data_IF_000646041686
#
_entry.id   IF_000646041686
#
_cell.length_a   1.000
_cell.length_b   1.000
_cell.length_c   1.000
_cell.angle_alpha   90.00
_cell.angle_beta   90.00
_cell.angle_gamma   90.00
#
_symmetry.space_group_name_H-M   'P 1'
#
loop_
_entity.id
_entity.type
_entity.pdbx_description
1 polymer ?
#
# COMPACT_ATOMS: atom_id res chain seq x y z
N UNK A 1 -32.58 7.24 9.06
CA UNK A 1 -31.01 6.87 9.24
C UNK A 1 -30.60 7.65 9.83
N UNK A 2 -29.42 7.17 10.85
CA UNK A 2 -28.53 7.98 11.57
C UNK A 2 -27.06 8.00 10.79
N UNK A 3 -26.28 8.84 10.25
CA UNK A 3 -24.57 8.99 9.82
C UNK A 3 -23.78 9.41 10.68
N UNK A 4 -22.93 8.89 11.26
CA UNK A 4 -22.26 9.07 12.74
C UNK A 4 -20.81 8.38 12.56
N UNK A 5 -19.74 8.81 13.10
CA UNK A 5 -18.95 8.36 13.70
C UNK A 5 -19.35 7.14 14.22
N UNK A 6 -18.37 5.74 13.73
CA UNK A 6 -19.13 4.27 14.85
C UNK A 6 -18.62 4.22 16.03
N UNK A 7 -18.53 4.04 16.92
CA UNK A 7 -18.06 4.36 18.48
C UNK A 7 -17.22 2.74 18.79
N UNK A 8 -16.28 2.67 19.15
CA UNK A 8 -15.63 1.31 19.44
C UNK A 8 -16.27 0.49 19.93
N UNK A 9 -17.11 0.51 20.58
CA UNK A 9 -17.70 -0.81 20.86
C UNK A 9 -18.77 -1.26 20.32
N UNK A 10 -18.85 -0.50 19.08
CA UNK A 10 -20.03 -1.20 17.72
C UNK A 10 -18.68 -1.54 16.88
N UNK A 11 -17.86 -1.59 16.81
CA UNK A 11 -16.91 -2.06 15.78
C UNK A 11 -17.10 -3.49 15.51
N UNK A 12 -17.50 -4.13 16.23
CA UNK A 12 -17.48 -5.84 16.20
C UNK A 12 -18.68 -5.60 15.13
N UNK A 13 -19.88 -5.09 15.16
CA UNK A 13 -20.81 -5.04 14.42
C UNK A 13 -20.49 -4.64 12.94
N UNK A 14 -19.73 -3.50 12.80
CA UNK A 14 -19.28 -3.83 11.49
C UNK A 14 -18.49 -4.59 10.93
N UNK A 15 -17.64 -5.67 11.49
CA UNK A 15 -17.18 -6.33 11.40
C UNK A 15 -17.95 -7.67 10.83
N UNK A 16 -19.00 -8.02 11.36
CA UNK A 16 -20.07 -9.00 10.87
C UNK A 16 -21.11 -8.41 9.76
N UNK A 17 -21.21 -6.72 9.41
CA UNK A 17 -21.75 -6.07 8.27
C UNK A 17 -20.59 -6.41 7.22
N UNK A 18 -19.22 -5.92 7.24
CA UNK A 18 -18.52 -6.66 6.06
C UNK A 18 -18.03 -7.76 6.08
N UNK A 19 -18.45 -8.93 7.28
CA UNK A 19 -17.68 -10.40 7.15
C UNK A 19 -19.46 -10.73 5.73
N UNK A 20 -20.43 -10.72 6.43
CA UNK A 20 -21.97 -11.22 5.56
C UNK A 20 -22.05 -10.25 4.15
N UNK A 21 -20.65 -8.61 3.84
CA UNK A 21 -20.44 -8.65 2.35
C UNK A 21 -19.71 -9.16 1.27
N UNK A 22 -18.46 -9.54 2.28
CA UNK A 22 -16.96 -10.18 1.55
C UNK A 22 -17.25 -11.41 1.56
N UNK A 23 -17.13 -12.06 2.88
CA UNK A 23 -16.96 -13.26 2.70
C UNK A 23 -18.26 -14.07 2.35
N UNK A 24 -17.75 -15.66 1.87
CA UNK A 24 -18.49 -16.64 1.47
C UNK A 24 -19.15 -16.99 2.92
N UNK A 25 -19.99 -17.93 2.43
CA UNK A 25 -21.24 -17.95 3.24
C UNK A 25 -20.32 -18.76 4.35
N UNK A 26 -19.97 -18.74 5.49
CA UNK A 26 -19.19 -19.32 6.88
C UNK A 26 -17.99 -19.23 6.70
N UNK A 27 -17.51 -18.10 6.35
CA UNK A 27 -16.06 -17.30 6.27
C UNK A 27 -15.93 -15.94 6.93
N UNK A 28 -14.97 -16.35 8.07
CA UNK A 28 -15.26 -15.20 9.63
C UNK A 28 -13.66 -14.31 9.44
N UNK A 29 -12.95 -13.62 8.26
CA UNK A 29 -11.78 -13.40 8.51
C UNK A 29 -11.59 -11.83 8.91
N UNK A 30 -12.82 -10.96 8.30
CA UNK A 30 -12.54 -9.44 8.44
C UNK A 30 -12.21 -9.13 10.01
N UNK A 31 -12.74 -8.75 10.85
CA UNK A 31 -12.27 -8.53 12.05
C UNK A 31 -11.35 -8.96 12.38
N UNK A 32 -10.58 -10.10 12.28
CA UNK A 32 -9.25 -10.91 12.60
C UNK A 32 -8.33 -10.07 11.36
N UNK A 33 -8.31 -10.06 9.48
CA UNK A 33 -7.40 -9.44 9.00
C UNK A 33 -7.10 -7.54 9.23
N UNK A 34 -8.61 -7.54 9.67
CA UNK A 34 -8.17 -5.81 9.13
C UNK A 34 -8.43 -4.94 11.25
N UNK A 35 -7.43 -5.67 11.60
CA UNK A 35 -7.57 -5.17 13.26
C UNK A 35 -7.54 -3.33 13.55
N UNK A 36 -6.77 -2.72 12.46
CA UNK A 36 -6.49 -1.25 12.43
C UNK A 36 -8.20 -1.27 12.46
N UNK A 37 -8.96 -1.66 11.36
CA UNK A 37 -10.45 -0.83 11.30
C UNK A 37 -11.44 -1.40 12.45
N UNK A 38 -10.92 -2.87 12.70
CA UNK A 38 -12.39 -3.25 13.61
C UNK A 38 -12.02 -3.42 15.32
N UNK A 39 -10.34 -3.06 15.58
CA UNK A 39 -10.08 -3.46 16.53
C UNK A 39 -8.93 -2.37 17.63
N UNK A 40 -9.26 -1.23 16.96
CA UNK A 40 -9.00 0.19 17.42
C UNK A 40 -9.34 0.49 18.61
N UNK A 41 -8.29 1.37 19.35
CA UNK A 41 -8.92 2.25 20.67
C UNK A 41 -9.44 3.65 20.56
N UNK A 42 -9.35 4.20 19.29
CA UNK A 42 -9.99 5.09 18.78
C UNK A 42 -10.31 5.07 17.39
N UNK A 43 -12.11 4.88 17.10
CA UNK A 43 -12.39 4.82 15.88
C UNK A 43 -12.29 5.92 15.21
N UNK A 44 -12.11 6.15 13.77
CA UNK A 44 -12.17 7.20 12.93
C UNK A 44 -13.08 6.87 12.08
N UNK A 45 -13.47 5.16 11.77
CA UNK A 45 -14.54 4.78 11.13
C UNK A 45 -16.10 5.59 11.00
N UNK A 46 -16.98 5.64 9.72
CA UNK A 46 -18.13 6.39 9.76
C UNK A 46 -19.54 5.17 9.63
N UNK A 47 -20.35 5.09 9.93
CA UNK A 47 -21.58 4.16 9.91
C UNK A 47 -22.73 4.93 9.32
N UNK A 48 -23.60 4.44 8.75
CA UNK A 48 -25.36 4.56 8.56
C UNK A 48 -25.92 3.30 9.39
N UNK A 49 -26.56 4.22 10.44
CA UNK A 49 -27.74 3.18 11.57
C UNK A 49 -29.15 3.65 11.88
N UNK A 50 -29.83 2.32 11.62
CA UNK A 50 -31.27 2.46 11.62
C UNK A 50 -31.73 3.20 12.93
N UNK A 51 -32.99 3.46 12.73
CA UNK A 51 -33.98 3.39 14.45
C UNK A 51 -33.25 3.22 15.58
N UNK A 52 -33.36 1.44 15.27
CA UNK A 52 -33.23 0.74 16.39
C UNK A 52 -31.65 0.38 16.43
N UNK A 53 -30.73 1.38 16.03
CA UNK A 53 -29.26 1.04 16.51
C UNK A 53 -28.78 0.22 15.74
N UNK A 54 -28.94 -0.50 14.34
CA UNK A 54 -28.40 -1.04 13.84
C UNK A 54 -27.63 -0.85 12.32
N UNK A 55 -26.03 -1.18 12.37
CA UNK A 55 -25.94 -0.22 11.42
C UNK A 55 -25.27 -1.22 9.59
N UNK A 56 -25.87 -0.59 9.32
CA UNK A 56 -26.53 -0.51 7.77
C UNK A 56 -25.79 -0.59 7.09
N UNK A 57 -24.42 0.44 7.03
CA UNK A 57 -23.61 0.89 6.04
C UNK A 57 -22.32 1.10 6.94
N UNK A 58 -20.78 0.54 6.09
CA UNK A 58 -19.91 1.31 6.96
C UNK A 58 -18.98 1.77 6.24
N UNK A 59 -17.88 2.45 6.69
CA UNK A 59 -16.65 2.58 5.92
C UNK A 59 -15.51 3.08 7.10
N UNK A 60 -14.43 1.88 6.63
CA UNK A 60 -13.54 1.57 7.75
C UNK A 60 -12.42 2.84 7.42
N UNK A 61 -11.80 3.44 8.13
CA UNK A 61 -11.09 4.77 7.78
C UNK A 61 -9.87 4.75 9.12
N UNK A 62 -8.57 4.37 8.32
CA UNK A 62 -8.15 4.58 8.82
C UNK A 62 -6.37 5.67 8.91
N UNK A 63 -6.21 6.06 10.20
CA UNK A 63 -5.00 7.03 10.05
C UNK A 63 -3.91 6.22 9.75
N UNK A 64 -2.63 6.78 8.84
CA UNK A 64 -1.14 6.20 8.56
C UNK A 64 -0.52 7.53 8.00
N UNK A 65 0.66 7.60 8.40
CA UNK A 65 2.11 8.16 8.07
C UNK A 65 2.56 7.03 7.16
N UNK A 66 3.39 8.29 6.26
CA UNK A 66 4.30 7.56 5.35
C UNK A 66 5.42 8.34 5.32
N UNK A 67 6.43 7.37 5.14
CA UNK A 67 8.27 7.91 5.14
C UNK A 67 7.82 8.12 3.50
N UNK A 68 8.04 9.20 2.96
CA UNK A 68 8.27 10.02 1.72
C UNK A 68 9.73 10.59 1.15
N UNK A 69 11.08 9.63 1.45
CA UNK A 69 12.01 10.20 1.25
C UNK A 69 12.35 10.60 2.67
N UNK A 70 12.74 11.80 2.41
CA UNK A 70 13.00 12.87 4.25
C UNK A 70 12.03 13.08 4.80
N UNK A 71 10.63 13.12 3.78
CA UNK A 71 9.33 14.02 3.90
C UNK A 71 8.41 13.10 4.62
N UNK A 72 7.41 13.26 5.66
CA UNK A 72 6.47 12.72 5.81
C UNK A 72 5.03 13.36 5.98
N UNK A 73 3.90 11.79 4.89
CA UNK A 73 2.87 12.38 4.28
C UNK A 73 1.39 11.96 5.30
N UNK A 74 1.08 12.58 6.00
CA UNK A 74 0.17 12.54 6.60
C UNK A 74 -1.25 11.94 5.77
N UNK A 75 -2.07 11.11 5.62
CA UNK A 75 -2.84 10.38 5.17
C UNK A 75 -3.96 9.42 5.64
N UNK A 76 -4.71 8.99 5.28
CA UNK A 76 -5.94 7.83 5.46
C UNK A 76 -5.76 7.29 5.05
N UNK A 77 -6.28 5.66 5.16
CA UNK A 77 -6.61 4.86 4.11
C UNK A 77 -8.26 4.51 4.17
N UNK A 78 -9.07 4.21 3.26
CA UNK A 78 -10.80 3.99 3.38
C UNK A 78 -10.55 2.05 2.83
N UNK A 79 -11.05 1.58 4.03
CA UNK A 79 -11.21 0.59 3.57
C UNK A 79 -12.57 -0.69 3.63
N UNK A 80 -12.97 -1.79 3.77
CA UNK A 80 -14.29 -2.41 4.21
C UNK A 80 -15.24 -1.84 3.76
N UNK A 81 -15.40 -1.06 2.81
CA UNK A 81 -16.79 -0.34 2.88
C UNK A 81 -17.43 -0.64 2.00
N UNK A 82 -18.74 -1.29 2.99
CA UNK A 82 -19.90 -2.15 2.72
C UNK A 82 -21.23 -1.62 3.06
N UNK A 83 -22.40 -1.73 2.55
CA UNK A 83 -23.69 -1.80 2.45
C UNK A 83 -24.86 -3.10 2.33
N UNK A 84 -25.22 -3.42 3.71
CA UNK A 84 -25.99 -4.11 3.75
C UNK A 84 -27.00 -4.53 2.82
N UNK A 85 -27.23 -5.20 1.65
CA UNK A 85 -28.15 -5.33 0.25
C UNK A 85 -29.47 -4.10 0.07
N UNK A 86 -30.37 -4.99 1.28
CA UNK A 86 -31.34 -4.18 1.09
C UNK A 86 -31.46 -2.56 1.18
N UNK A 87 -30.11 -2.21 1.73
CA UNK A 87 -30.03 -0.60 1.93
C UNK A 87 -29.45 0.25 0.97
N UNK A 88 -28.83 -0.76 -0.16
CA UNK A 88 -28.39 -0.22 -1.26
C UNK A 88 -29.26 0.70 -2.26
N UNK A 89 -28.47 1.69 -2.78
CA UNK A 89 -28.97 2.96 -3.98
C UNK A 89 -29.53 4.24 -3.23
N UNK A 90 -29.74 3.83 -2.09
CA UNK A 90 -29.78 5.12 -0.95
C UNK A 90 -28.81 6.36 -1.01
N UNK A 91 -27.45 6.16 -1.42
CA UNK A 91 -26.68 6.81 -1.25
C UNK A 91 -25.73 6.86 0.06
N UNK A 92 -25.83 6.13 0.94
CA UNK A 92 -25.08 6.22 2.30
C UNK A 92 -23.85 5.98 1.75
N UNK A 93 -23.34 5.66 0.92
CA UNK A 93 -21.72 5.63 0.82
C UNK A 93 -21.15 6.70 0.49
N UNK A 94 -21.88 7.29 -0.15
CA UNK A 94 -21.45 8.47 -0.94
C UNK A 94 -21.18 9.62 0.15
N UNK A 95 -22.50 9.34 1.17
CA UNK A 95 -22.71 10.60 2.42
C UNK A 95 -21.75 9.82 3.26
N UNK A 96 -21.11 8.70 3.92
CA UNK A 96 -19.64 8.23 4.37
C UNK A 96 -18.63 8.84 3.90
N UNK A 97 -18.31 8.90 2.71
CA UNK A 97 -17.05 9.10 2.08
C UNK A 97 -16.98 10.81 2.14
N UNK A 98 -17.86 11.43 1.93
CA UNK A 98 -18.01 12.74 2.36
C UNK A 98 -17.52 13.19 4.18
N UNK A 99 -17.84 12.56 4.92
CA UNK A 99 -17.56 12.59 5.87
C UNK A 99 -16.29 12.45 6.36
N UNK A 100 -15.55 10.85 5.63
CA UNK A 100 -14.39 10.84 5.89
C UNK A 100 -13.28 11.63 5.63
N UNK A 101 -13.64 11.88 4.07
CA UNK A 101 -13.15 13.54 3.39
C UNK A 101 -12.92 14.82 4.33
N UNK A 102 -14.12 14.92 5.28
CA UNK A 102 -14.21 16.18 6.04
C UNK A 102 -13.33 15.96 7.01
N UNK A 103 -13.38 14.74 7.68
CA UNK A 103 -12.54 14.11 8.98
C UNK A 103 -10.96 14.30 8.39
N UNK A 104 -10.85 13.67 7.39
CA UNK A 104 -9.27 13.54 7.17
C UNK A 104 -8.95 15.47 6.88
N UNK A 105 -9.21 16.00 6.43
CA UNK A 105 -8.63 17.40 6.18
C UNK A 105 -8.72 18.05 7.81
N UNK A 106 -9.78 18.04 8.52
CA UNK A 106 -9.90 18.33 9.80
C UNK A 106 -8.39 17.95 10.41
N UNK A 107 -7.96 16.51 10.11
CA UNK A 107 -7.09 16.00 10.61
C UNK A 107 -5.64 16.52 10.22
N UNK A 108 -5.62 17.15 9.35
CA UNK A 108 -4.36 17.69 8.41
C UNK A 108 -3.76 16.56 7.56
N UNK A 109 -4.81 15.53 7.18
CA UNK A 109 -4.30 14.74 6.12
C UNK A 109 -4.91 15.33 4.95
N UNK A 110 -3.53 15.53 3.76
CA UNK A 110 -3.56 15.68 2.31
C UNK A 110 -3.80 14.49 1.53
N UNK A 111 -3.84 13.16 1.62
CA UNK A 111 -4.50 12.76 1.14
C UNK A 111 -5.01 11.28 1.43
N UNK A 112 -5.88 10.44 0.72
CA UNK A 112 -6.90 9.72 1.27
C UNK A 112 -6.57 8.42 0.15
N UNK A 113 -5.82 7.06 0.74
CA UNK A 113 -5.84 6.31 0.12
C UNK A 113 -6.88 4.75 -0.26
N UNK A 114 -7.61 4.57 -1.13
CA UNK A 114 -8.44 3.45 -1.32
C UNK A 114 -8.54 2.26 -2.05
N UNK A 115 -8.48 1.26 -1.45
CA UNK A 115 -7.91 -0.21 -2.32
C UNK A 115 -9.42 -0.32 -3.56
N UNK A 116 -9.66 0.69 -3.79
CA UNK A 116 -10.58 0.20 -5.34
C UNK A 116 -10.92 1.50 -5.99
N UNK A 117 -11.47 1.16 -6.92
CA UNK A 117 -11.53 2.24 -8.15
C UNK A 117 -13.23 2.69 -8.49
N UNK A 118 -14.07 1.76 -8.02
CA UNK A 118 -15.29 2.50 -8.57
C UNK A 118 -15.60 3.36 -8.70
N UNK A 119 -16.78 3.50 -9.37
CA UNK A 119 -17.15 5.09 -9.04
C UNK A 119 -17.71 5.89 -8.25
N UNK A 120 -17.74 5.47 -7.28
CA UNK A 120 -18.01 5.86 -6.05
C UNK A 120 -16.97 7.07 -5.61
N UNK A 121 -15.68 6.15 -6.16
CA UNK A 121 -14.60 7.40 -5.84
C UNK A 121 -14.03 8.22 -6.96
N UNK A 122 -14.21 7.70 -7.88
CA UNK A 122 -13.38 8.33 -9.72
C UNK A 122 -14.63 9.61 -9.37
N UNK A 123 -15.55 9.88 -9.11
CA UNK A 123 -16.26 10.72 -9.21
C UNK A 123 -16.10 11.83 -8.26
N UNK A 124 -15.61 11.46 -7.62
CA UNK A 124 -14.82 12.31 -6.63
C UNK A 124 -13.25 12.77 -6.41
N UNK A 125 -12.95 12.48 -7.86
CA UNK A 125 -11.42 12.57 -7.94
C UNK A 125 -10.13 11.69 -7.53
N UNK A 126 -10.68 10.37 -7.14
CA UNK A 126 -9.88 9.28 -6.81
C UNK A 126 -8.95 9.28 -8.12
N UNK A 127 -7.57 8.70 -8.63
CA UNK A 127 -7.10 8.45 -9.02
C UNK A 127 -6.06 6.79 -8.87
N UNK A 128 -5.90 5.87 -10.03
CA UNK A 128 -4.53 5.31 -10.06
C UNK A 128 -3.57 6.34 -9.83
N UNK A 129 -2.43 5.66 -9.47
CA UNK A 129 -1.18 6.73 -9.03
C UNK A 129 0.12 5.45 -8.88
N UNK A 130 1.26 6.09 -8.73
CA UNK A 130 2.66 5.64 -8.73
C UNK A 130 3.15 4.75 -9.86
N UNK A 131 3.89 3.96 -9.66
CA UNK A 131 4.84 2.64 -10.39
C UNK A 131 4.88 1.39 -9.83
N UNK A 132 4.54 0.33 -10.19
CA UNK A 132 5.32 -0.64 -9.54
C UNK A 132 5.86 -1.81 -11.06
N UNK A 133 7.02 -2.10 -10.50
CA UNK A 133 7.76 -2.93 -11.15
C UNK A 133 6.98 -4.36 -10.83
N UNK A 134 6.31 -5.71 -11.69
CA UNK A 134 6.04 -6.63 -11.50
C UNK A 134 7.69 -7.35 -11.67
N UNK A 135 7.37 -8.52 -11.57
CA UNK A 135 8.38 -9.69 -11.91
C UNK A 135 7.80 -10.88 -11.07
N UNK A 136 7.55 -12.20 -12.24
CA UNK A 136 7.23 -13.82 -12.01
C UNK A 136 8.85 -14.15 -12.05
N UNK A 137 9.35 -14.50 -10.65
CA UNK A 137 10.24 -15.97 -10.76
C UNK A 137 10.22 -16.75 -10.40
N UNK A 138 10.50 -17.43 -11.14
CA UNK A 138 11.19 -19.24 -10.82
C UNK A 138 12.33 -19.91 -10.58
N UNK A 139 12.75 -21.06 -10.20
CA UNK A 139 14.11 -21.46 -10.37
C UNK A 139 14.82 -21.20 -11.25
N UNK A 140 14.33 -20.92 -12.84
CA UNK A 140 15.35 -20.24 -13.72
C UNK A 140 15.56 -19.06 -13.33
N UNK A 141 15.47 -18.19 -12.66
CA UNK A 141 15.43 -16.70 -12.76
C UNK A 141 17.02 -16.46 -11.76
N UNK A 142 17.22 -17.54 -10.88
CA UNK A 142 18.61 -17.35 -10.22
C UNK A 142 19.53 -18.33 -11.00
N UNK A 143 19.53 -19.04 -12.06
CA UNK A 143 20.49 -19.66 -12.76
C UNK A 143 22.07 -19.00 -12.68
N UNK A 144 21.99 -17.02 -12.33
CA UNK A 144 23.09 -16.63 -12.51
C UNK A 144 23.09 -15.72 -11.08
N UNK A 145 23.20 -16.41 -10.26
CA UNK A 145 23.30 -16.06 -8.88
C UNK A 145 24.31 -14.98 -8.59
N UNK A 146 24.64 -13.52 -8.27
CA UNK A 146 25.32 -12.68 -7.70
C UNK A 146 27.04 -13.69 -7.18
N UNK A 147 27.92 -13.18 -7.24
CA UNK A 147 28.98 -14.23 -6.38
C UNK A 147 28.81 -14.04 -4.99
N UNK A 148 28.77 -14.74 -4.48
CA UNK A 148 28.37 -15.30 -2.88
C UNK A 148 29.17 -15.03 -1.80
N UNK A 149 29.71 -13.75 -2.12
CA UNK A 149 30.84 -13.29 -0.95
C UNK A 149 30.19 -13.16 0.38
N UNK A 150 28.97 -13.23 0.70
CA UNK A 150 28.11 -13.11 1.61
C UNK A 150 27.29 -14.76 2.29
N UNK A 151 28.18 -14.89 3.38
CA UNK A 151 27.52 -16.44 4.11
C UNK A 151 26.44 -16.20 4.39
N UNK A 152 25.15 -16.44 3.91
CA UNK A 152 23.94 -16.00 4.96
C UNK A 152 23.72 -17.75 4.68
N UNK A 153 23.03 -17.65 6.06
CA UNK A 153 21.99 -18.97 6.07
C UNK A 153 20.25 -17.94 6.09
N UNK A 154 19.35 -19.17 5.56
CA UNK A 154 17.85 -19.06 5.80
C UNK A 154 16.92 -19.98 6.73
N UNK A 155 16.18 -19.17 7.61
CA UNK A 155 14.92 -19.67 8.63
C UNK A 155 14.13 -19.09 8.23
N UNK A 156 13.35 -19.48 9.17
CA UNK A 156 11.51 -18.63 9.58
C UNK A 156 11.90 -17.58 10.66
N UNK A 157 11.13 -16.65 10.20
CA UNK A 157 10.81 -15.60 11.18
C UNK A 157 11.08 -16.04 13.01
N UNK A 158 11.90 -16.01 14.14
CA UNK A 158 11.59 -16.11 15.25
C UNK A 158 11.34 -14.71 16.22
N UNK A 159 10.39 -14.74 17.17
CA UNK A 159 9.67 -13.52 17.62
C UNK A 159 10.87 -12.01 18.12
N UNK A 160 12.15 -12.77 18.53
CA UNK A 160 13.35 -11.87 18.60
C UNK A 160 13.40 -11.00 17.40
N UNK A 161 13.41 -11.56 16.47
CA UNK A 161 14.08 -11.25 14.97
C UNK A 161 12.87 -8.85 14.93
N UNK A 162 11.86 -9.29 15.54
CA UNK A 162 11.06 -8.09 15.10
C UNK A 162 11.65 -6.88 15.06
N UNK A 163 12.71 -6.40 15.83
CA UNK A 163 13.52 -5.32 15.96
C UNK A 163 14.44 -5.29 14.70
N UNK A 164 14.80 -5.97 13.99
CA UNK A 164 15.19 -6.36 12.92
C UNK A 164 14.51 -6.21 11.61
N UNK A 165 13.62 -6.64 11.89
CA UNK A 165 12.65 -6.28 10.37
C UNK A 165 11.95 -5.27 10.64
N UNK A 166 11.70 -4.51 12.14
CA UNK A 166 11.11 -2.92 11.88
C UNK A 166 12.59 -2.18 11.36
N UNK A 167 13.49 -2.25 11.53
CA UNK A 167 14.64 -1.71 11.12
C UNK A 167 14.88 -1.64 9.67
N UNK A 168 14.64 -2.76 9.09
CA UNK A 168 14.43 -2.89 7.64
C UNK A 168 13.56 -2.10 7.08
N UNK A 169 12.22 -2.47 7.43
CA UNK A 169 11.10 -2.02 6.71
C UNK A 169 11.68 -0.34 6.79
N UNK A 170 12.11 0.27 8.39
CA UNK A 170 12.54 1.64 8.40
C UNK A 170 13.22 2.39 7.30
N UNK A 171 14.15 1.29 6.97
CA UNK A 171 15.59 1.43 6.14
C UNK A 171 15.13 1.75 4.76
N UNK A 172 14.02 1.64 4.25
CA UNK A 172 13.34 1.82 3.08
C UNK A 172 12.88 3.05 2.72
N UNK A 173 13.29 4.10 1.47
CA UNK A 173 12.97 4.90 1.42
C UNK A 173 11.78 5.59 1.32
N UNK A 174 10.72 4.93 0.87
CA UNK A 174 9.65 5.19 1.43
C UNK A 174 8.63 4.28 1.60
N UNK A 175 8.27 4.35 3.02
CA UNK A 175 7.51 2.89 4.03
C UNK A 175 6.66 3.71 4.56
N UNK A 176 5.74 2.71 5.20
CA UNK A 176 4.61 2.95 6.47
C UNK A 176 5.16 3.06 7.68
N UNK A 177 5.00 4.38 8.69
CA UNK A 177 5.61 4.44 9.66
C UNK A 177 5.19 3.78 11.03
N UNK A 178 4.94 2.31 11.02
CA UNK A 178 4.53 1.19 12.05
C UNK A 178 5.14 1.76 14.05
N UNK A 179 4.18 1.70 14.43
CA UNK A 179 4.98 1.43 15.94
C UNK A 179 4.91 0.05 15.68
N UNK A 180 6.49 -0.45 16.56
CA UNK A 180 6.27 -2.32 16.98
C UNK A 180 5.31 -2.96 17.29
N UNK A 181 4.59 -2.16 17.75
CA UNK A 181 2.67 -3.11 18.41
C UNK A 181 2.39 -2.75 17.30
N UNK A 182 1.86 -1.73 16.17
CA UNK A 182 1.29 -2.04 14.90
C UNK A 182 1.68 -2.92 14.11
N UNK A 183 3.26 -3.20 14.20
CA UNK A 183 4.09 -4.06 13.06
C UNK A 183 3.61 -5.51 13.12
N UNK A 184 3.89 -5.31 14.54
CA UNK A 184 3.40 -7.24 14.77
C UNK A 184 1.44 -7.47 15.24
N UNK A 185 0.88 -6.55 15.11
CA UNK A 185 -0.35 -6.63 14.74
C UNK A 185 -1.15 -6.94 13.31
N UNK A 186 -0.12 -5.97 12.28
CA UNK A 186 0.04 -6.39 10.97
C UNK A 186 0.66 -7.87 10.79
N UNK A 187 1.47 -7.75 10.89
CA UNK A 187 2.13 -9.56 10.75
C UNK A 187 1.03 -10.41 11.04
N UNK A 188 1.10 -10.34 12.18
CA UNK A 188 -0.23 -11.68 12.78
C UNK A 188 -1.49 -11.57 12.28
N UNK A 189 -2.16 -10.37 11.75
CA UNK A 189 -3.11 -10.18 10.96
C UNK A 189 -3.34 -11.25 9.71
N UNK A 190 -2.23 -11.30 8.60
CA UNK A 190 -1.90 -12.00 7.96
C UNK A 190 -3.04 -11.49 6.52
N UNK A 191 -3.71 -9.83 6.38
CA UNK A 191 -4.48 -9.76 5.91
C UNK A 191 -5.09 -10.06 3.89
N UNK A 192 -3.49 -9.87 3.12
CA UNK A 192 -3.13 -10.33 2.39
C UNK A 192 -3.46 -11.88 2.06
N UNK A 193 -2.63 -12.92 2.35
CA UNK A 193 -3.17 -14.09 2.82
C UNK A 193 -4.42 -14.54 2.96
N UNK A 194 -4.86 -13.91 3.76
CA UNK A 194 -6.77 -14.32 3.82
C UNK A 194 -7.55 -14.31 3.06
N UNK A 195 -7.16 -12.59 2.51
CA UNK A 195 -7.82 -12.62 1.33
C UNK A 195 -8.15 -13.58 0.12
N UNK A 196 -6.58 -13.90 -0.35
CA UNK A 196 -5.98 -14.56 -1.45
C UNK A 196 -7.05 -16.39 -0.79
N UNK A 197 -7.13 -16.65 0.29
CA UNK A 197 -7.15 -17.83 0.80
C UNK A 197 -6.15 -18.90 1.08
N UNK A 198 -4.82 -18.13 1.21
CA UNK A 198 -3.57 -18.64 1.70
C UNK A 198 -2.39 -18.76 2.78
N UNK A 199 -1.85 -18.86 2.50
CA UNK A 199 -0.80 -18.62 4.13
C UNK A 199 0.40 -17.86 3.93
N UNK A 200 0.27 -17.11 4.80
CA UNK A 200 1.37 -15.91 5.22
C UNK A 200 2.33 -16.97 5.85
N UNK A 201 4.09 -16.82 4.93
CA UNK A 201 5.38 -17.19 5.92
C UNK A 201 6.33 -16.28 5.74
N UNK A 202 6.90 -15.76 6.89
CA UNK A 202 8.30 -15.26 7.04
C UNK A 202 9.69 -15.83 6.82
N UNK A 203 10.14 -16.09 5.79
CA UNK A 203 12.01 -16.14 5.78
C UNK A 203 12.79 -14.76 6.20
N UNK A 204 13.81 -15.49 6.76
CA UNK A 204 14.68 -14.13 7.16
C UNK A 204 15.97 -14.70 6.76
N UNK A 205 17.39 -14.15 6.18
CA UNK A 205 18.03 -14.21 5.81
C UNK A 205 19.17 -13.76 7.06
N UNK A 206 20.23 -14.54 7.86
CA UNK A 206 21.35 -14.30 9.01
C UNK A 206 22.45 -14.70 8.21
N UNK A 207 23.20 -13.65 8.80
CA UNK A 207 24.54 -13.59 8.90
C UNK A 207 25.72 -14.31 9.71
N UNK A 208 26.66 -15.00 9.18
CA UNK A 208 27.89 -15.52 10.45
C UNK A 208 27.77 -14.86 11.80
N UNK A 209 26.91 -13.91 12.41
CA UNK A 209 27.59 -13.50 13.31
C UNK A 209 26.06 -13.50 13.99
N UNK A 210 24.73 -14.25 13.34
CA UNK A 210 23.58 -14.30 13.61
C UNK A 210 22.67 -13.11 13.81
N UNK A 211 22.92 -12.25 12.47
CA UNK A 211 22.34 -10.99 12.77
C UNK A 211 21.18 -10.88 11.51
N UNK A 212 20.30 -10.82 11.82
CA UNK A 212 18.97 -11.04 10.51
C UNK A 212 19.72 -9.72 10.26
N UNK A 213 20.26 -10.09 8.41
CA UNK A 213 20.66 -9.26 6.97
C UNK A 213 19.23 -8.64 6.19
N UNK A 214 18.00 -9.51 6.27
CA UNK A 214 16.76 -9.10 5.48
C UNK A 214 15.64 -10.23 5.80
N UNK A 215 14.41 -9.74 5.42
CA UNK A 215 13.43 -10.44 5.84
C UNK A 215 12.49 -10.48 4.46
N UNK A 216 11.54 -11.29 4.34
CA UNK A 216 10.16 -11.40 3.13
C UNK A 216 8.95 -12.45 4.28
N UNK A 217 8.13 -11.57 3.67
CA UNK A 217 6.63 -11.94 3.89
C UNK A 217 6.01 -11.94 2.92
N UNK A 218 6.00 -13.55 3.01
CA UNK A 218 4.90 -14.43 1.53
C UNK A 218 3.34 -14.73 1.59
N UNK A 219 2.75 -14.38 0.67
CA UNK A 219 1.45 -15.53 0.65
C UNK A 219 1.81 -16.60 -0.64
N UNK A 220 1.36 -17.80 0.26
CA UNK A 220 1.55 -18.81 -0.19
C UNK A 220 0.10 -20.34 -0.32
N UNK A 221 0.01 -20.50 -1.28
CA UNK A 221 -1.26 -21.59 -1.19
C UNK A 221 -1.05 -22.37 -0.38
N UNK A 222 -2.24 -22.92 0.42
CA UNK A 222 -1.78 -24.16 1.32
C UNK A 222 -1.37 -25.00 0.77
N UNK A 223 -0.56 -26.13 1.80
CA UNK A 223 -0.34 -27.42 1.40
C UNK A 223 -1.23 -28.43 0.75
N UNK A 224 -2.37 -28.39 1.21
CA UNK A 224 -3.27 -29.12 0.70
C UNK A 224 -4.03 -28.76 -0.60
N UNK A 225 -3.72 -27.89 -1.01
CA UNK A 225 -4.17 -27.21 -2.50
C UNK A 225 -3.61 -28.35 -3.71
N UNK A 226 -4.44 -28.35 -4.21
CA UNK A 226 -4.07 -29.89 -5.14
C UNK A 226 -3.67 -29.29 -6.30
N UNK A 227 -3.89 -27.62 -6.84
CA UNK A 227 -3.69 -26.48 -7.90
C UNK A 227 -2.21 -27.36 -8.55
N UNK A 228 -1.89 -27.60 -9.83
CA UNK A 228 -0.78 -28.49 -10.27
C UNK A 228 0.25 -27.40 -10.63
N UNK A 229 -0.14 -25.72 -10.33
CA UNK A 229 0.74 -24.57 -9.92
C UNK A 229 0.91 -24.15 -8.55
N UNK A 230 1.89 -24.00 -7.97
CA UNK A 230 2.01 -23.64 -6.58
C UNK A 230 2.38 -21.88 -6.88
N UNK A 231 1.87 -21.03 -7.02
CA UNK A 231 2.23 -19.46 -7.32
C UNK A 231 2.01 -18.84 -5.83
N UNK A 232 3.22 -18.28 -5.60
CA UNK A 232 3.38 -17.66 -4.19
C UNK A 232 3.42 -15.94 -4.55
N UNK A 233 3.01 -15.11 -3.46
CA UNK A 233 3.50 -13.88 -3.99
C UNK A 233 4.17 -13.17 -2.75
N UNK A 234 5.25 -12.10 -3.22
CA UNK A 234 5.95 -11.41 -1.90
C UNK A 234 4.77 -10.10 -1.63
N UNK A 235 4.55 -9.97 -0.08
CA UNK A 235 3.60 -9.39 1.05
C UNK A 235 4.67 -8.23 0.65
N UNK A 236 5.69 -8.49 1.76
CA UNK A 236 6.48 -7.29 2.16
C UNK A 236 7.75 -7.89 1.93
N UNK A 237 8.82 -6.92 2.53
CA UNK A 237 10.40 -7.21 2.48
C UNK A 237 11.35 -6.33 2.56
N UNK A 238 12.24 -6.62 3.47
CA UNK A 238 13.07 -5.46 3.66
C UNK A 238 15.21 -5.94 3.75
N UNK A 239 15.62 -4.86 3.65
CA UNK A 239 17.47 -5.38 3.58
C UNK A 239 18.26 -5.01 2.35
N UNK A 240 19.27 -5.26 2.52
CA UNK A 240 19.81 -5.06 0.87
C UNK A 240 19.48 -5.74 0.14
N UNK A 241 19.77 -5.62 -1.58
CA UNK A 241 19.22 -6.21 -2.34
C UNK A 241 20.09 -7.16 -2.77
N UNK A 242 21.10 -7.29 -2.52
CA UNK A 242 22.18 -8.66 -2.38
C UNK A 242 21.61 -9.76 -1.16
N UNK A 243 20.99 -9.29 -0.66
CA UNK A 243 20.26 -10.37 1.12
C UNK A 243 18.98 -10.83 0.50
N UNK A 244 18.46 -9.82 -0.29
CA UNK A 244 16.91 -10.11 -0.42
C UNK A 244 16.60 -11.05 -1.61
N UNK A 245 17.47 -10.78 -2.52
CA UNK A 245 17.46 -11.28 -3.66
C UNK A 245 17.65 -13.05 -3.68
N UNK A 246 18.69 -13.52 -2.99
CA UNK A 246 18.69 -14.60 -2.83
C UNK A 246 17.76 -15.40 -1.80
N UNK A 247 17.08 -14.37 -1.02
CA UNK A 247 16.13 -15.21 -0.06
C UNK A 247 14.88 -15.25 -0.97
N UNK A 248 14.30 -14.25 -1.68
CA UNK A 248 13.45 -14.95 -3.18
C UNK A 248 13.73 -16.46 -3.58
N UNK A 249 15.13 -16.71 -3.80
CA UNK A 249 15.41 -18.18 -4.28
C UNK A 249 15.04 -19.14 -3.62
N UNK A 250 15.69 -19.12 -2.12
CA UNK A 250 14.91 -19.54 -0.48
C UNK A 250 13.25 -20.44 -0.45
N UNK A 251 12.80 -18.96 -0.58
CA UNK A 251 11.32 -19.20 -0.71
C UNK A 251 10.66 -19.95 -2.04
N UNK A 252 11.36 -19.96 -3.05
CA UNK A 252 10.79 -20.60 -3.85
C UNK A 252 10.78 -21.83 -3.97
N UNK A 253 12.66 -22.34 -3.67
CA UNK A 253 12.75 -23.63 -2.93
C UNK A 253 12.67 -24.34 -1.93
N UNK A 254 12.58 -24.09 -1.25
CA UNK A 254 12.00 -23.96 0.14
C UNK A 254 10.14 -24.84 0.47
N UNK A 255 9.27 -23.35 -0.31
CA UNK A 255 8.00 -23.88 -0.49
C UNK A 255 7.59 -24.59 -1.46
N UNK A 256 8.80 -25.06 -2.53
CA UNK A 256 8.37 -25.64 -3.95
C UNK A 256 7.71 -25.08 -4.66
N UNK A 257 7.43 -23.76 -4.60
CA UNK A 257 6.73 -22.79 -5.34
C UNK A 257 7.23 -23.12 -7.39
N UNK A 258 6.28 -22.90 -7.79
CA UNK A 258 6.36 -22.71 -9.32
C UNK A 258 6.81 -21.62 -9.75
N UNK A 259 6.01 -20.36 -9.19
CA UNK A 259 6.63 -19.08 -9.39
C UNK A 259 6.20 -18.58 -8.37
N UNK A 260 6.86 -17.44 -8.02
CA UNK A 260 6.76 -16.22 -6.93
C UNK A 260 6.59 -15.11 -7.74
N UNK A 261 5.38 -13.99 -7.55
CA UNK A 261 5.60 -13.08 -7.80
C UNK A 261 5.92 -11.82 -7.24
N UNK A 262 6.61 -11.09 -7.34
CA UNK A 262 7.38 -9.94 -6.47
C UNK A 262 6.84 -8.42 -7.29
N UNK A 263 6.54 -7.72 -6.39
CA UNK A 263 6.25 -5.87 -6.38
C UNK A 263 7.27 -5.12 -5.80
N UNK A 264 7.89 -4.82 -7.02
CA UNK A 264 8.66 -3.86 -6.72
C UNK A 264 8.76 -2.55 -6.92
N UNK A 265 8.55 -0.96 -5.53
CA UNK A 265 8.29 0.38 -5.93
C UNK A 265 9.21 0.71 -6.55
N UNK A 266 8.71 1.95 -7.53
CA UNK A 266 9.95 2.36 -8.70
C UNK A 266 11.05 2.48 -7.41
N UNK A 267 11.13 2.65 -6.77
CA UNK A 267 12.11 3.69 -5.79
C UNK A 267 13.18 2.89 -6.04
N UNK A 268 12.79 1.26 -5.23
CA UNK A 268 13.76 0.53 -4.81
C UNK A 268 14.43 0.23 -6.46
N UNK A 269 15.16 0.89 -6.96
CA UNK A 269 16.06 1.03 -7.98
C UNK A 269 17.26 -0.22 -7.68
N UNK A 270 17.73 -0.27 -7.01
CA UNK A 270 18.95 -1.22 -6.75
C UNK A 270 18.43 -2.52 -7.12
N UNK A 271 17.08 -3.28 -6.26
CA UNK A 271 16.82 -4.49 -6.78
C UNK A 271 15.87 -4.47 -7.90
N UNK A 272 15.55 -3.94 -8.45
CA UNK A 272 15.25 -3.83 -10.25
C UNK A 272 15.97 -4.14 -10.77
N UNK A 273 17.33 -3.19 -11.08
CA UNK A 273 18.33 -3.53 -11.83
C UNK A 273 18.92 -4.93 -11.65
N UNK A 274 18.74 -5.18 -10.30
CA UNK A 274 19.07 -6.40 -10.44
C UNK A 274 18.78 -7.76 -10.54
N UNK A 275 17.21 -7.97 -10.68
CA UNK A 275 16.08 -8.58 -11.50
C UNK A 275 16.69 -8.46 -13.28
N UNK A 276 16.42 -7.14 -13.64
CA UNK A 276 17.06 -6.53 -14.76
C UNK A 276 18.32 -7.33 -15.59
N UNK A 277 19.23 -6.69 -14.66
CA UNK A 277 21.15 -7.77 -14.74
C UNK A 277 20.84 -9.29 -14.85
N UNK A 278 19.92 -9.97 -14.33
CA UNK A 278 19.25 -11.40 -14.47
C UNK A 278 18.48 -11.55 -15.77
N UNK A 279 17.97 -10.64 -16.93
CA UNK A 279 17.40 -10.98 -17.54
C UNK A 279 16.06 -11.26 -17.60
N UNK A 280 15.25 -11.17 -16.26
CA UNK A 280 13.98 -11.69 -15.76
C UNK A 280 12.78 -10.19 -16.71
N UNK A 281 12.10 -10.78 -17.29
CA UNK A 281 11.12 -10.24 -17.82
C UNK A 281 10.46 -8.86 -16.75
N UNK A 282 10.35 -7.70 -16.92
CA UNK A 282 9.16 -6.87 -15.90
C UNK A 282 8.26 -6.15 -16.60
N UNK A 283 6.72 -6.35 -15.83
CA UNK A 283 5.81 -5.82 -16.00
C UNK A 283 5.34 -4.55 -15.23
N UNK A 284 5.04 -3.15 -16.30
CA UNK A 284 4.84 -2.00 -15.17
C UNK A 284 3.02 -2.04 -14.74
N UNK A 285 2.98 -1.46 -13.79
CA UNK A 285 1.44 -1.19 -13.05
C UNK A 285 1.48 -0.10 -12.08
N UNK A 286 0.30 -0.17 -12.21
CA UNK A 286 0.17 1.36 -10.88
C UNK A 286 -0.08 0.86 -10.10
N UNK A 287 0.79 1.59 -8.69
CA UNK A 287 0.72 1.09 -7.46
C UNK A 287 -0.85 0.45 -6.72
N UNK A 288 -1.21 -0.44 -5.73
CA UNK A 288 -2.38 -0.73 -5.41
C UNK A 288 -3.29 0.40 -4.68
N UNK A 289 -4.44 0.35 -5.61
CA UNK A 289 -5.68 1.08 -5.28
C UNK A 289 -5.17 2.21 -6.19
N UNK A 290 -5.97 3.29 -5.69
CA UNK A 290 -6.26 5.10 -5.69
C UNK A 290 -5.87 5.57 -4.65
N UNK A 291 -5.67 6.85 -4.70
CA UNK A 291 -5.56 8.19 -4.38
C UNK A 291 -6.56 9.14 -4.27
N UNK A 292 -6.69 9.98 -3.83
CA UNK A 292 -7.62 10.94 -3.43
C UNK A 292 -6.60 12.18 -2.85
N UNK A 293 -6.66 13.46 -3.38
CA UNK A 293 -5.64 14.19 -3.14
C UNK A 293 -6.94 15.63 -2.13
N UNK A 294 -7.00 15.49 -1.10
CA UNK A 294 -7.70 16.56 -0.06
C UNK A 294 -7.30 17.77 0.03
N UNK A 295 -6.00 17.94 -0.10
CA UNK A 295 -5.78 19.54 -0.04
C UNK A 295 -4.11 19.43 -0.84
N UNK A 296 -4.04 20.52 -1.75
CA UNK A 296 -2.91 20.40 -2.83
C UNK A 296 -1.98 21.18 -2.26
N UNK A 297 -2.31 21.98 -1.45
CA UNK A 297 -1.17 23.01 -0.85
C UNK A 297 -0.58 21.96 0.39
N UNK A 298 -1.07 21.36 1.25
CA UNK A 298 -0.63 20.46 2.37
C UNK A 298 0.43 19.57 1.38
N UNK A 299 -0.41 18.49 0.25
CA UNK A 299 0.78 17.80 0.02
C UNK A 299 2.03 18.62 -0.20
N UNK A 300 2.02 19.49 -1.10
CA UNK A 300 3.28 19.88 -1.76
C UNK A 300 3.95 20.75 -0.62
N UNK A 301 3.64 21.06 0.74
CA UNK A 301 4.13 20.91 1.57
C UNK A 301 5.16 19.84 2.53
N UNK A 302 4.03 18.58 2.76
CA UNK A 302 4.00 17.43 3.31
C UNK A 302 5.03 16.86 2.33
N UNK A 303 5.85 16.86 1.25
CA UNK A 303 6.21 16.17 0.22
C UNK A 303 8.00 16.49 -0.36
N UNK A 304 7.28 18.00 0.25
CA UNK A 304 9.07 19.28 -0.51
C UNK A 304 8.81 19.60 -1.43
N UNK A 305 7.98 19.55 -2.05
CA UNK A 305 7.62 19.90 -3.34
C UNK A 305 7.64 21.08 -4.25
N UNK A 306 6.86 21.96 -2.71
CA UNK A 306 6.55 23.07 -2.47
C UNK A 306 8.11 23.90 -2.42
N UNK A 307 8.74 23.26 -1.78
CA UNK A 307 10.40 23.82 -1.98
C UNK A 307 11.25 24.10 -3.12
N UNK A 308 10.89 22.79 -3.60
CA UNK A 308 11.04 22.76 -5.38
C UNK A 308 10.99 23.51 -5.94
N UNK A 309 9.34 24.28 -6.19
CA UNK A 309 8.55 24.70 -6.71
C UNK A 309 9.30 26.50 -6.65
N UNK A 310 9.29 26.86 -5.37
CA UNK A 310 10.11 27.92 -4.86
C UNK A 310 11.39 27.85 -5.36
N UNK A 311 12.16 27.09 -5.34
CA UNK A 311 13.95 27.22 -5.73
C UNK A 311 13.85 27.83 -7.29
N UNK A 312 12.42 27.32 -7.87
CA UNK A 312 12.80 27.21 -9.53
C UNK A 312 11.64 28.23 -9.99
N UNK A 313 11.46 28.75 -9.52
CA UNK A 313 10.38 29.73 -9.84
C UNK A 313 8.79 29.50 -10.70
N UNK A 314 8.14 28.23 -10.15
CA UNK A 314 7.39 27.32 -10.98
C UNK A 314 6.39 27.76 -10.05
N UNK A 315 5.30 28.14 -10.86
CA UNK A 315 4.03 28.33 -10.37
C UNK A 315 2.54 27.09 -10.85
N UNK A 316 1.93 26.86 -9.88
CA UNK A 316 0.72 25.51 -9.80
C UNK A 316 -0.39 26.37 -10.28
N UNK A 317 -1.25 26.20 -10.71
CA UNK A 317 -3.11 26.80 -11.14
C UNK A 317 -3.68 25.28 -10.96
N UNK A 318 -4.77 25.44 -9.85
CA UNK A 318 -5.26 24.24 -10.33
C UNK A 318 -7.04 24.72 -10.00
N UNK A 319 -7.03 25.61 -9.78
CA UNK A 319 -8.55 26.08 -9.53
C UNK A 319 -9.64 26.17 -10.79
N UNK A 320 -8.95 26.39 -11.94
CA UNK A 320 -10.16 26.37 -13.28
C UNK A 320 -9.14 25.64 -14.45
N UNK A 321 -8.62 24.31 -14.05
CA UNK A 321 -8.05 23.76 -14.53
C UNK A 321 -6.50 23.49 -13.82
N UNK A 322 -5.39 22.53 -14.52
CA UNK A 322 -4.23 22.06 -14.11
C UNK A 322 -3.25 22.89 -15.34
N UNK A 323 -2.64 23.75 -14.70
CA UNK A 323 -1.18 24.15 -15.39
C UNK A 323 0.05 24.82 -14.60
N UNK A 324 1.29 24.23 -15.24
CA UNK A 324 2.20 24.59 -14.64
C UNK A 324 3.00 25.50 -15.18
N UNK A 325 3.65 26.82 -14.66
CA UNK A 325 4.20 27.93 -15.07
C UNK A 325 5.26 28.12 -14.74
N UNK A 326 6.42 27.71 -15.64
CA UNK A 326 7.78 28.06 -15.45
C UNK A 326 8.26 29.53 -15.90
N UNK A 327 9.61 29.98 -15.68
CA UNK A 327 9.98 31.29 -15.92
C UNK A 327 9.70 31.63 -17.60
N UNK A 328 10.28 30.82 -18.30
CA UNK A 328 10.35 30.32 -19.39
C UNK A 328 8.87 29.92 -20.71
N UNK A 329 8.13 29.17 -19.28
CA UNK A 329 6.84 28.31 -20.73
C UNK A 329 5.80 28.14 -19.47
N UNK A 330 4.64 27.67 -20.01
CA UNK A 330 3.49 27.36 -19.73
C UNK A 330 3.28 25.81 -20.29
N UNK A 331 2.72 24.87 -18.99
CA UNK A 331 2.35 23.62 -19.42
C UNK A 331 1.13 23.44 -18.75
N UNK A 332 0.07 23.54 -19.89
CA UNK A 332 -1.49 23.07 -19.57
C UNK A 332 -1.49 21.31 -19.27
N UNK A 333 -2.07 21.25 -18.23
CA UNK A 333 -2.47 19.53 -18.36
C UNK A 333 -3.90 19.59 -18.66
N UNK A 334 -4.18 18.24 -19.03
CA UNK A 334 -5.57 18.12 -20.10
C UNK A 334 -6.42 17.48 -18.76
N UNK A 335 -6.02 17.11 -17.84
CA UNK A 335 -6.42 16.36 -16.44
C UNK A 335 -5.83 15.91 -15.51
N UNK A 336 -6.69 15.85 -14.18
CA UNK A 336 -6.10 16.41 -12.85
C UNK A 336 -5.25 14.61 -13.03
N UNK A 337 -5.48 14.09 -13.69
CA UNK A 337 -4.05 12.59 -13.92
C UNK A 337 -3.12 13.33 -14.51
N UNK A 338 -2.75 13.72 -15.35
CA UNK A 338 -1.91 14.13 -15.77
C UNK A 338 -0.67 15.24 -14.85
N UNK A 339 -1.72 15.87 -13.69
CA UNK A 339 -0.82 16.09 -12.42
C UNK A 339 -0.29 15.21 -11.39
N UNK A 340 -1.67 14.31 -11.45
CA UNK A 340 -1.09 13.73 -10.24
C UNK A 340 0.15 12.67 -10.65
N UNK A 341 0.02 11.89 -12.31
CA UNK A 341 1.26 11.26 -13.06
C UNK A 341 2.50 12.21 -12.77
N UNK A 342 2.24 13.41 -12.62
CA UNK A 342 3.81 14.49 -12.90
C UNK A 342 4.01 14.21 -11.23
N UNK A 343 3.36 14.04 -10.03
CA UNK A 343 3.71 14.24 -8.51
C UNK A 343 4.14 12.58 -8.52
N UNK A 344 3.47 11.85 -8.75
CA UNK A 344 3.58 10.34 -7.93
C UNK A 344 4.40 9.35 -9.01
N UNK A 345 4.32 9.69 -10.36
CA UNK A 345 4.78 9.02 -11.53
C UNK A 345 6.36 9.44 -12.69
N UNK A 346 7.40 8.30 -12.16
CA UNK A 346 8.29 8.75 -12.36
C UNK A 346 8.94 8.58 -14.09
N UNK A 347 7.96 8.43 -14.53
CA UNK A 347 7.93 8.47 -16.23
C UNK A 347 6.80 9.67 -16.83
N UNK A 348 6.36 9.98 -15.88
CA UNK A 348 5.29 11.23 -16.39
C UNK A 348 6.03 11.92 -17.58
N UNK A 349 5.52 12.15 -18.94
CA UNK A 349 5.91 12.60 -20.00
C UNK A 349 5.76 13.74 -19.79
N UNK A 350 5.60 14.90 -18.89
CA UNK A 350 5.38 16.54 -17.99
C UNK A 350 7.08 16.79 -18.01
N UNK A 351 7.45 15.56 -17.23
CA UNK A 351 9.06 15.46 -16.77
C UNK A 351 9.60 15.51 -17.91
N UNK A 352 10.14 15.29 -19.17
CA UNK A 352 10.44 15.36 -20.40
C UNK A 352 10.44 16.77 -20.93
N UNK A 353 9.14 17.04 -20.85
CA UNK A 353 8.94 18.28 -22.07
C UNK A 353 9.38 19.55 -21.08
N UNK A 354 9.71 19.35 -19.30
CA UNK A 354 10.10 20.13 -18.67
C UNK A 354 11.86 20.60 -18.71
N UNK A 355 12.44 20.75 -19.04
CA UNK A 355 13.90 21.11 -18.77
C UNK A 355 14.32 21.05 -17.68
N UNK A 356 13.66 20.63 -16.61
CA UNK A 356 13.80 20.44 -15.33
C UNK A 356 13.47 19.33 -14.83
N UNK A 357 14.33 18.66 -14.07
CA UNK A 357 13.88 17.28 -13.14
C UNK A 357 12.72 17.52 -11.96
N UNK A 358 11.91 17.63 -12.17
CA UNK A 358 10.42 17.80 -11.25
C UNK A 358 10.16 16.54 -10.46
N UNK A 359 10.48 16.63 -9.34
CA UNK A 359 10.82 15.45 -7.92
C UNK A 359 9.32 14.92 -7.92
N UNK A 360 9.10 13.42 -8.23
CA UNK A 360 8.45 12.28 -7.92
C UNK A 360 8.44 12.34 -6.62
N UNK A 361 7.09 11.88 -5.98
CA UNK A 361 6.75 11.67 -4.51
C UNK A 361 6.89 10.44 -4.37
N UNK A 362 7.75 9.57 -3.78
CA UNK A 362 7.81 8.09 -3.25
C UNK A 362 7.07 7.76 -2.30
N UNK A 363 5.77 6.61 -2.76
CA UNK A 363 4.94 5.64 -2.09
C UNK A 363 5.21 5.01 -1.78
N UNK A 364 5.11 4.09 -0.77
CA UNK A 364 5.27 2.20 -0.47
C UNK A 364 4.23 1.82 -1.32
N UNK A 365 4.34 0.37 -1.34
CA UNK A 365 3.46 -0.69 -2.03
C UNK A 365 2.41 -0.61 -0.86
N UNK A 366 0.93 -0.28 -1.49
CA UNK A 366 -0.44 0.15 -0.45
C UNK A 366 -0.55 -1.84 -0.39
N UNK A 367 -0.41 -2.23 -1.34
CA UNK A 367 -0.85 -4.13 -1.47
C UNK A 367 0.23 -4.73 -0.72
N UNK A 368 0.90 -4.19 0.01
CA UNK A 368 2.17 -5.00 0.99
C UNK A 368 1.43 -5.60 2.06
N UNK A 369 2.04 -5.28 3.36
CA UNK A 369 1.47 -5.70 4.65
C UNK A 369 0.37 -4.46 5.28
N UNK A 370 0.47 -3.64 4.60
CA UNK A 370 -0.12 -2.50 5.23
C UNK A 370 -1.52 -2.68 4.05
N UNK A 371 -2.45 -3.53 4.18
CA UNK A 371 -4.04 -3.90 3.21
C UNK A 371 -4.66 -3.33 3.98
N UNK A 372 -5.83 -2.56 3.83
CA UNK A 372 -6.81 -2.28 4.15
C UNK A 372 -8.07 -1.92 3.56
#
# INVERSE_FOLDING_TARGET
MQIRRVLTHELKQAALLAEDVFCADGDRYMESSFPALFQTGISHSYGAFTPEGVLVSFMGMVPVQIQSGTYTVSAYSIGAVCTHPDYRGQGLAGQLLELCRQHARSAGASVLFISGDRSLYTRVGSVPFGQISVFELSTASFSTLPDASLHLSYRDLLPQDIFAVAHHIQAQYAHIRWGLGDLQQFIAAHPMANINKQQQHIRVAETADHQVAGFVILSIPHEEDTATSRIGSVIEYGGDPEVVYPLFADAITHYQLSSLTVRIPWQDKSLIDLFLKANIPVSIEKNGGTLLVLDHDLLLEQTGVHDFLNAHDIKVQLDNGYALHTPSASYPFNSAQEWYDLLFDPDATLTHKMNVAFPTVPLPYLYGLYFI
#
